data_IF_034534582254
#
_entry.id   IF_034534582254
#
_cell.length_a   1.000
_cell.length_b   1.000
_cell.length_c   1.000
_cell.angle_alpha   90.00
_cell.angle_beta   90.00
_cell.angle_gamma   90.00
#
_symmetry.space_group_name_H-M   'P 1'
#
loop_
_entity.id
_entity.type
_entity.pdbx_description
1 polymer ?
#
# COMPACT_ATOMS: atom_id res chain seq x y z
N UNK A 1 -27.49 12.29 11.80
CA UNK A 1 -25.71 11.29 11.93
C UNK A 1 -25.33 11.89 13.32
N UNK A 2 -24.91 11.12 14.35
CA UNK A 2 -24.62 11.36 15.35
C UNK A 2 -23.18 12.62 15.06
N UNK A 3 -22.66 13.43 15.95
CA UNK A 3 -21.75 14.35 15.63
C UNK A 3 -20.66 13.02 16.95
N UNK A 4 -20.05 11.99 16.43
CA UNK A 4 -19.38 11.33 16.92
C UNK A 4 -18.34 11.99 17.21
N UNK A 5 -17.24 11.99 17.97
CA UNK A 5 -15.79 12.09 17.95
C UNK A 5 -14.97 11.13 17.09
N UNK A 6 -14.10 12.12 16.38
CA UNK A 6 -13.66 11.06 14.85
C UNK A 6 -12.20 10.95 15.78
N UNK A 7 -11.50 9.60 16.19
CA UNK A 7 -9.79 9.70 16.74
C UNK A 7 -8.63 9.88 15.27
N UNK A 8 -8.35 11.03 15.45
CA UNK A 8 -7.26 11.30 14.80
C UNK A 8 -5.62 10.41 15.53
N UNK A 9 -5.47 9.86 15.04
CA UNK A 9 -3.97 9.04 15.51
C UNK A 9 -3.08 9.98 14.63
N UNK A 10 -1.75 9.87 15.49
CA UNK A 10 -0.71 10.76 14.94
C UNK A 10 0.39 10.05 15.83
N UNK A 11 1.29 9.51 14.90
CA UNK A 11 2.52 9.70 15.25
C UNK A 11 3.71 10.74 14.93
N UNK A 12 3.97 11.28 16.25
CA UNK A 12 4.92 12.74 16.12
C UNK A 12 6.09 12.51 15.45
N UNK A 13 6.59 10.99 15.70
CA UNK A 13 8.13 10.81 15.08
C UNK A 13 7.96 10.85 13.53
N UNK A 14 7.05 10.43 12.77
CA UNK A 14 6.38 10.25 11.30
C UNK A 14 7.16 11.60 10.56
N UNK A 15 7.70 11.34 9.35
CA UNK A 15 8.25 12.38 8.84
C UNK A 15 9.67 12.73 8.78
N UNK A 16 10.10 13.45 8.43
CA UNK A 16 11.31 14.55 8.45
C UNK A 16 11.77 15.36 9.58
N UNK A 17 10.69 15.68 9.77
CA UNK A 17 10.38 17.18 10.76
C UNK A 17 9.50 16.89 11.99
N UNK A 18 9.26 15.73 12.09
CA UNK A 18 7.87 15.28 13.11
C UNK A 18 6.18 16.07 12.18
N UNK A 19 5.83 15.91 13.44
CA UNK A 19 4.01 16.15 12.46
C UNK A 19 3.64 17.08 13.80
N UNK A 20 3.60 18.04 13.49
CA UNK A 20 2.70 19.11 14.16
C UNK A 20 1.47 19.51 14.43
N UNK A 21 1.02 19.10 15.14
CA UNK A 21 -1.20 18.74 15.38
C UNK A 21 -1.44 20.63 15.59
N UNK A 22 -0.39 21.30 16.59
CA UNK A 22 -1.43 22.62 16.16
C UNK A 22 -1.04 23.14 14.57
N UNK A 23 0.16 23.26 14.04
CA UNK A 23 0.08 23.47 12.85
C UNK A 23 -1.20 23.19 11.82
N UNK A 24 -2.04 21.74 12.50
CA UNK A 24 -2.84 20.66 11.14
C UNK A 24 -4.35 21.60 11.68
N UNK A 25 -4.29 21.42 12.94
CA UNK A 25 -5.60 21.91 13.47
C UNK A 25 -5.70 23.44 12.95
N UNK A 26 -4.58 24.12 13.52
CA UNK A 26 -4.98 25.90 12.86
C UNK A 26 -5.58 26.15 11.61
N UNK A 27 -5.34 24.89 10.78
CA UNK A 27 -5.58 25.34 9.55
C UNK A 27 -7.24 24.38 9.01
N UNK A 28 -7.33 24.16 10.21
CA UNK A 28 -9.07 23.29 10.05
C UNK A 28 -10.33 24.00 10.56
N UNK A 29 -10.95 24.11 9.70
CA UNK A 29 -12.68 25.31 9.94
C UNK A 29 -12.93 24.80 11.43
N UNK A 30 -13.22 25.90 12.05
CA UNK A 30 -13.42 24.86 13.87
C UNK A 30 -14.83 24.31 14.22
N UNK A 31 -15.50 23.58 12.88
CA UNK A 31 -16.85 22.62 13.11
C UNK A 31 -15.89 21.43 12.83
N UNK A 32 -15.01 21.31 12.02
CA UNK A 32 -14.18 20.25 11.59
C UNK A 32 -13.13 19.84 12.98
N UNK A 33 -12.64 20.61 13.30
CA UNK A 33 -11.53 20.94 14.89
C UNK A 33 -12.51 20.25 16.34
N UNK A 34 -13.55 20.51 16.18
CA UNK A 34 -14.78 20.29 17.10
C UNK A 34 -14.98 18.66 17.11
N UNK A 35 -15.07 17.81 15.98
CA UNK A 35 -15.21 16.59 15.70
C UNK A 35 -13.90 15.54 15.53
N UNK A 36 -13.22 15.95 15.64
CA UNK A 36 -11.38 15.63 15.82
C UNK A 36 -11.40 14.91 17.56
N UNK A 37 -10.73 13.99 17.55
CA UNK A 37 -10.22 13.64 18.82
C UNK A 37 -9.22 12.90 18.63
N UNK A 38 -7.93 14.25 18.97
CA UNK A 38 -6.02 13.70 18.96
C UNK A 38 -5.60 12.60 19.91
N UNK A 39 -5.53 11.44 19.40
CA UNK A 39 -4.74 10.43 20.34
C UNK A 39 -3.44 10.77 19.92
N UNK A 40 -2.34 10.88 20.30
CA UNK A 40 -0.95 10.95 20.34
C UNK A 40 -0.69 9.25 20.53
N UNK A 41 0.06 8.71 19.52
CA UNK A 41 0.26 7.41 19.60
C UNK A 41 2.00 7.31 19.81
N UNK A 42 1.91 6.64 21.43
CA UNK A 42 3.61 6.37 21.92
C UNK A 42 3.51 4.86 21.75
N UNK A 43 5.52 4.46 22.52
CA UNK A 43 5.44 3.05 22.30
C UNK A 43 4.42 2.64 23.98
N UNK A 44 3.83 0.97 23.32
CA UNK A 44 4.28 0.46 22.75
C UNK A 44 3.32 0.83 21.63
N UNK A 45 2.50 1.84 20.87
CA UNK A 45 2.28 1.96 20.04
C UNK A 45 0.53 1.24 19.66
N UNK A 46 -0.31 0.94 20.77
CA UNK A 46 -1.45 0.86 21.11
C UNK A 46 -3.02 1.26 20.34
N UNK A 47 -3.31 0.74 19.36
CA UNK A 47 -3.93 1.58 18.25
C UNK A 47 -5.48 1.04 19.28
N UNK A 48 -5.16 -0.13 20.04
CA UNK A 48 -6.84 -0.59 20.78
C UNK A 48 -7.78 0.50 21.26
N UNK A 49 -6.81 1.21 21.84
CA UNK A 49 -8.38 2.47 22.55
C UNK A 49 -9.05 3.28 22.09
N UNK A 50 -8.19 3.40 20.50
CA UNK A 50 -8.62 4.56 19.73
C UNK A 50 -9.42 3.75 18.72
N UNK A 51 -9.43 2.61 18.56
CA UNK A 51 -10.09 2.05 17.48
C UNK A 51 -11.67 1.75 18.03
N UNK A 52 -11.54 1.39 19.78
CA UNK A 52 -12.66 1.25 20.66
C UNK A 52 -13.35 2.71 20.67
N UNK A 53 -12.44 3.62 20.82
CA UNK A 53 -13.50 5.23 20.21
C UNK A 53 -14.13 5.15 19.14
N UNK A 54 -13.33 5.24 17.75
CA UNK A 54 -13.85 4.95 16.77
C UNK A 54 -15.43 4.25 16.48
N UNK A 55 -15.27 2.95 16.80
CA UNK A 55 -16.51 1.99 16.86
C UNK A 55 -17.50 2.33 17.72
N UNK A 56 -17.58 3.02 19.03
CA UNK A 56 -18.28 3.69 19.85
C UNK A 56 -19.25 4.61 19.30
N UNK A 57 -18.22 5.50 18.66
CA UNK A 57 -18.78 6.78 17.65
C UNK A 57 -19.17 6.65 16.74
N UNK A 58 -19.51 5.24 15.40
CA UNK A 58 -19.37 4.70 14.40
C UNK A 58 -19.09 6.10 13.67
N UNK A 59 -17.36 6.15 13.64
CA UNK A 59 -16.87 6.69 12.81
C UNK A 59 -16.14 6.50 12.38
N UNK A 60 -15.07 6.82 11.39
CA UNK A 60 -13.86 6.27 11.15
C UNK A 60 -12.66 6.48 12.01
N UNK A 61 -11.58 5.82 11.89
CA UNK A 61 -10.09 6.10 12.57
C UNK A 61 -9.67 6.68 11.85
N UNK A 62 -8.93 8.13 12.03
CA UNK A 62 -7.79 8.71 10.96
C UNK A 62 -7.03 8.55 11.69
N UNK A 63 -5.70 8.35 10.56
CA UNK A 63 -4.18 7.89 11.17
C UNK A 63 -3.49 8.98 10.20
N UNK A 64 -3.12 9.57 10.67
CA UNK A 64 -1.79 10.80 10.39
C UNK A 64 -0.52 10.22 10.86
N UNK A 65 0.56 9.85 9.54
CA UNK A 65 1.84 8.85 9.62
C UNK A 65 2.09 8.88 8.05
N UNK A 66 2.86 8.29 8.49
CA UNK A 66 3.84 7.18 6.97
C UNK A 66 3.02 6.23 6.66
N UNK A 67 3.90 5.25 5.29
CA UNK A 67 3.27 4.36 4.88
C UNK A 67 3.09 2.80 6.55
N UNK A 68 4.38 3.07 7.37
CA UNK A 68 4.30 2.09 8.21
C UNK A 68 3.64 2.02 9.26
N UNK A 69 3.18 3.48 9.40
CA UNK A 69 2.25 3.59 10.19
C UNK A 69 0.67 2.99 10.14
N UNK A 70 0.42 3.72 8.91
CA UNK A 70 -0.85 2.95 8.29
C UNK A 70 -0.44 1.46 8.20
N UNK A 71 -0.01 1.05 7.82
CA UNK A 71 0.29 -0.20 7.97
C UNK A 71 -0.07 -1.00 9.10
N UNK A 72 0.63 -0.75 10.48
CA UNK A 72 0.34 -1.02 11.78
C UNK A 72 -0.77 -1.03 12.21
N UNK A 73 -1.80 0.38 11.83
CA UNK A 73 -3.07 0.70 12.37
C UNK A 73 -4.03 -0.33 11.36
N UNK A 74 -3.68 -0.49 10.09
CA UNK A 74 -4.54 -1.56 9.36
C UNK A 74 -4.25 -3.08 9.92
N UNK A 75 -3.27 -3.77 10.35
CA UNK A 75 -2.91 -4.61 10.92
C UNK A 75 -3.81 -4.78 12.76
N UNK A 76 -3.59 -3.46 13.04
CA UNK A 76 -4.35 -3.38 14.68
C UNK A 76 -5.88 -3.50 14.22
N UNK A 77 -6.64 -2.95 13.14
CA UNK A 77 -8.02 -3.03 12.85
C UNK A 77 -8.32 -4.88 12.40
N UNK A 78 -7.66 -5.14 12.11
CA UNK A 78 -7.68 -6.31 11.27
C UNK A 78 -8.19 -7.97 12.59
N UNK A 79 -6.60 -7.24 13.41
CA UNK A 79 -6.05 -8.18 14.83
C UNK A 79 -7.96 -7.68 15.68
N UNK A 80 -8.30 -6.56 15.79
CA UNK A 80 -9.14 -6.28 17.10
C UNK A 80 -10.86 -6.52 16.20
N UNK A 81 -11.11 -6.97 14.84
CA UNK A 81 -12.20 -6.80 14.28
C UNK A 81 -13.07 -8.53 14.02
N UNK A 82 -12.24 -9.50 14.30
CA UNK A 82 -12.43 -11.03 13.92
C UNK A 82 -12.65 -11.06 12.56
N UNK A 83 -13.54 -11.33 12.02
CA UNK A 83 -14.08 -11.37 10.96
C UNK A 83 -14.78 -10.11 10.62
N UNK A 84 -13.49 -9.45 9.64
CA UNK A 84 -14.03 -7.73 8.87
C UNK A 84 -13.44 -6.88 9.68
N UNK A 85 -13.25 -5.68 9.15
CA UNK A 85 -12.78 -4.32 10.08
C UNK A 85 -14.12 -3.22 9.61
N UNK A 86 -14.61 -3.53 11.27
CA UNK A 86 -16.06 -3.16 11.55
C UNK A 86 -15.85 -1.13 12.07
N UNK A 87 -14.44 -1.04 11.60
CA UNK A 87 -14.11 0.78 11.65
C UNK A 87 -13.30 0.77 10.64
N UNK A 88 -14.00 2.14 9.69
CA UNK A 88 -13.08 2.52 8.24
C UNK A 88 -11.65 3.33 8.97
N UNK A 89 -10.91 2.78 7.95
CA UNK A 89 -9.48 3.67 7.91
C UNK A 89 -9.83 4.96 7.03
N UNK A 90 -9.32 5.99 7.54
CA UNK A 90 -8.73 6.84 7.27
C UNK A 90 -7.07 7.36 6.75
N UNK A 91 -6.77 7.23 5.89
CA UNK A 91 -5.18 7.51 5.72
C UNK A 91 -4.60 9.29 5.88
N UNK A 92 -3.93 9.60 6.57
CA UNK A 92 -3.87 10.67 6.08
C UNK A 92 -1.85 11.27 6.18
N UNK A 93 -1.90 11.96 5.03
CA UNK A 93 -0.27 11.72 4.63
C UNK A 93 0.66 12.61 5.95
N UNK A 94 2.31 11.78 6.28
CA UNK A 94 2.98 12.10 6.73
C UNK A 94 4.06 11.02 7.01
N UNK A 95 4.45 10.74 5.67
CA UNK A 95 5.71 10.35 4.96
C UNK A 95 5.98 10.95 4.15
N UNK A 96 6.98 10.05 3.96
CA UNK A 96 7.46 10.61 2.56
C UNK A 96 7.45 10.09 0.97
N UNK A 97 6.97 8.61 1.20
CA UNK A 97 5.71 7.95 0.66
C UNK A 97 4.57 7.86 -0.23
N UNK A 98 4.15 7.50 1.19
CA UNK A 98 2.65 7.93 1.26
C UNK A 98 1.96 7.10 0.19
N UNK A 99 1.97 5.69 0.11
CA UNK A 99 1.71 4.86 -1.42
C UNK A 99 0.26 4.53 -1.38
N UNK A 100 -0.24 4.13 -0.14
CA UNK A 100 -1.40 3.85 0.26
C UNK A 100 -2.55 5.15 -0.27
N UNK A 101 -1.94 6.26 0.62
CA UNK A 101 -2.49 7.96 0.27
C UNK A 101 -3.11 8.34 -1.20
N UNK A 102 -1.52 7.95 -1.84
CA UNK A 102 -1.56 8.21 -3.10
C UNK A 102 -2.57 7.13 -3.81
N UNK A 103 -2.24 6.17 -3.85
CA UNK A 103 -3.01 4.88 -4.59
C UNK A 103 -4.98 5.13 -4.64
N UNK A 104 -5.17 5.76 -3.29
CA UNK A 104 -6.52 5.63 -2.99
C UNK A 104 -6.88 7.23 -3.73
N UNK A 105 -6.16 8.25 -3.97
CA UNK A 105 -6.07 9.78 -4.35
C UNK A 105 -6.27 10.40 -3.69
N UNK A 106 -6.12 10.36 -2.29
CA UNK A 106 -6.71 11.18 -0.70
C UNK A 106 -5.23 12.26 -0.78
N UNK A 107 -5.50 14.03 -0.78
CA UNK A 107 -4.71 14.93 -0.75
C UNK A 107 -3.39 14.67 -0.22
N UNK A 108 -2.39 15.29 -0.33
CA UNK A 108 -1.12 14.83 0.26
C UNK A 108 -1.35 16.09 1.17
N UNK A 109 -1.65 17.11 1.23
CA UNK A 109 -1.78 18.16 1.93
C UNK A 109 -2.76 17.45 3.86
N UNK A 110 -2.18 17.38 4.96
CA UNK A 110 -2.80 16.74 5.93
C UNK A 110 -3.93 17.56 6.02
N UNK A 111 -4.11 18.55 6.02
CA UNK A 111 -5.59 19.47 6.61
C UNK A 111 -6.40 19.15 5.83
N UNK A 112 -6.05 19.31 4.21
CA UNK A 112 -6.70 19.09 3.15
C UNK A 112 -7.45 17.57 2.93
N UNK A 113 -6.36 16.62 3.61
CA UNK A 113 -6.81 15.31 3.78
C UNK A 113 -8.15 15.12 4.61
N UNK A 114 -7.73 15.78 5.97
CA UNK A 114 -8.83 15.20 7.52
C UNK A 114 -10.26 16.38 6.75
N UNK A 115 -10.01 17.11 5.85
CA UNK A 115 -11.31 17.80 5.60
C UNK A 115 -12.29 16.82 4.84
N UNK A 116 -11.39 16.55 3.62
CA UNK A 116 -12.15 15.59 2.70
C UNK A 116 -12.47 14.35 3.06
N UNK A 117 -11.57 13.59 4.70
CA UNK A 117 -11.79 12.50 4.81
C UNK A 117 -13.23 12.24 5.57
N UNK A 118 -13.59 13.78 6.19
CA UNK A 118 -14.28 14.31 7.17
C UNK A 118 -15.69 14.02 6.92
N UNK A 119 -15.60 14.14 5.38
CA UNK A 119 -17.01 14.11 5.03
C UNK A 119 -16.78 12.99 3.37
N UNK A 120 -15.82 12.94 3.48
CA UNK A 120 -15.44 11.27 2.60
C UNK A 120 -16.75 10.22 2.50
N UNK A 121 -16.12 9.16 1.72
CA UNK A 121 -17.41 7.96 1.88
C UNK A 121 -16.47 6.39 2.07
N UNK A 122 -17.17 5.75 2.69
CA UNK A 122 -16.65 4.57 2.81
C UNK A 122 -16.26 3.43 1.45
N UNK A 123 -14.99 2.73 1.52
CA UNK A 123 -14.60 2.04 0.31
C UNK A 123 -14.58 0.69 1.08
N UNK A 124 -15.25 -0.50 0.47
CA UNK A 124 -15.11 -1.79 0.37
C UNK A 124 -14.03 -2.53 0.46
N UNK A 125 -12.39 -2.57 0.79
CA UNK A 125 -11.51 -2.96 0.28
C UNK A 125 -10.90 -4.61 0.40
N UNK A 126 -10.66 -4.91 -0.66
CA UNK A 126 -9.80 -6.42 -0.70
C UNK A 126 -8.68 -6.33 0.35
N UNK A 127 -8.61 -7.54 0.85
CA UNK A 127 -7.47 -7.80 1.75
C UNK A 127 -6.16 -8.75 1.78
N UNK A 128 -5.44 -8.47 0.90
CA UNK A 128 -4.66 -9.21 0.71
C UNK A 128 -3.92 -9.55 2.06
N UNK A 129 -2.86 -11.11 1.66
CA UNK A 129 -2.35 -11.42 3.34
C UNK A 129 -1.11 -12.33 2.34
N UNK A 130 0.28 -12.17 2.90
CA UNK A 130 1.39 -12.77 2.95
C UNK A 130 1.54 -13.61 4.19
N UNK A 131 1.66 -15.18 3.94
CA UNK A 131 1.89 -16.26 4.94
C UNK A 131 0.74 -15.78 6.15
N UNK A 132 -0.38 -15.38 6.32
CA UNK A 132 -1.67 -15.12 7.08
C UNK A 132 -1.14 -13.56 7.44
N UNK A 133 -0.39 -13.13 7.00
CA UNK A 133 -0.03 -11.51 7.57
C UNK A 133 -1.11 -10.26 6.99
N UNK A 134 -1.17 -9.21 6.87
CA UNK A 134 -2.24 -8.58 5.78
C UNK A 134 -1.38 -7.74 5.64
N UNK A 135 -1.78 -6.88 4.49
CA UNK A 135 -1.41 -5.72 3.85
C UNK A 135 -2.16 -5.27 2.94
N UNK A 136 -2.17 -3.76 2.99
CA UNK A 136 -3.07 -2.83 2.28
C UNK A 136 -3.04 -2.31 0.96
N UNK A 137 -1.76 -2.13 0.54
CA UNK A 137 -0.82 -1.74 -0.66
C UNK A 137 -0.50 -2.47 -1.35
N UNK A 138 0.38 -3.21 -1.00
CA UNK A 138 1.44 -4.00 -1.93
C UNK A 138 2.24 -4.68 -0.76
N UNK A 139 2.64 -6.15 -1.39
CA UNK A 139 4.08 -6.62 -0.78
C UNK A 139 5.09 -6.98 -1.94
N UNK A 140 6.01 -7.46 -1.65
CA UNK A 140 7.28 -7.87 -2.87
C UNK A 140 8.39 -8.47 -2.14
N UNK A 141 9.22 -8.73 -3.43
CA UNK A 141 10.48 -9.86 -3.00
C UNK A 141 11.42 -8.91 -3.97
N UNK A 142 12.68 -9.21 -3.79
CA UNK A 142 14.15 -8.74 -4.69
C UNK A 142 14.43 -7.64 -4.93
N UNK A 143 14.72 -7.08 -5.46
CA UNK A 143 15.07 -5.23 -5.72
C UNK A 143 14.53 -4.37 -4.48
N UNK A 144 13.38 -4.43 -4.65
CA UNK A 144 12.48 -2.83 -3.25
C UNK A 144 12.22 -3.70 -2.19
N UNK A 145 12.29 -5.37 -1.84
CA UNK A 145 12.58 -5.54 -0.49
C UNK A 145 14.08 -5.68 0.10
N UNK A 146 14.71 -5.51 -0.92
CA UNK A 146 16.30 -5.27 -0.24
C UNK A 146 16.39 -4.19 0.15
N UNK A 147 15.55 -3.25 -1.20
CA UNK A 147 15.56 -1.45 -0.58
C UNK A 147 15.33 -0.96 0.33
N UNK A 148 13.74 -1.68 1.13
CA UNK A 148 13.28 -1.66 2.47
C UNK A 148 14.08 -2.04 3.56
N UNK A 149 14.77 -3.03 3.32
CA UNK A 149 15.59 -3.34 4.26
C UNK A 149 17.07 -2.68 5.19
N UNK A 150 17.82 -2.10 3.59
CA UNK A 150 18.52 -1.01 4.33
C UNK A 150 18.06 0.35 4.62
N UNK A 151 16.74 0.46 4.33
CA UNK A 151 16.21 1.93 4.73
C UNK A 151 15.60 1.27 6.45
N UNK A 152 15.15 0.34 7.05
CA UNK A 152 14.64 0.29 7.64
C UNK A 152 16.24 -0.13 9.07
N UNK A 153 17.58 -0.23 8.32
CA UNK A 153 18.23 0.05 9.28
C UNK A 153 19.02 1.05 9.50
N UNK A 154 18.99 1.82 8.36
CA UNK A 154 19.47 3.30 8.30
C UNK A 154 19.19 4.38 9.35
N UNK A 155 20.28 4.56 9.74
CA UNK A 155 19.98 5.79 10.86
C UNK A 155 19.32 7.02 10.36
N UNK A 156 19.49 7.34 8.68
CA UNK A 156 19.92 8.86 7.90
C UNK A 156 18.99 8.21 7.00
N UNK A 157 17.77 8.92 7.37
CA UNK A 157 16.50 9.35 6.02
C UNK A 157 16.79 10.52 5.38
N UNK A 158 17.12 10.19 3.93
CA UNK A 158 17.07 11.09 2.99
C UNK A 158 17.21 10.70 1.70
N UNK A 159 16.78 11.54 0.56
CA UNK A 159 16.82 11.37 -0.83
C UNK A 159 17.85 10.55 -1.51
N UNK A 160 19.26 11.04 -0.85
CA UNK A 160 20.66 11.05 -1.50
C UNK A 160 20.88 9.56 -0.98
N UNK A 161 20.59 9.06 0.17
CA UNK A 161 20.84 7.90 0.83
C UNK A 161 20.13 6.56 0.03
N UNK A 162 19.01 7.38 -0.48
CA UNK A 162 18.01 6.22 -1.13
C UNK A 162 18.41 6.16 -2.40
N UNK A 163 18.49 7.32 -3.55
CA UNK A 163 19.21 6.91 -4.51
C UNK A 163 20.73 6.22 -4.36
N UNK A 164 21.63 6.60 -3.67
CA UNK A 164 22.43 5.81 -3.52
C UNK A 164 22.43 3.84 -2.86
N UNK A 165 21.49 3.83 -2.13
CA UNK A 165 20.93 2.31 -1.76
C UNK A 165 20.45 2.10 -3.38
N UNK A 166 19.46 2.46 -3.73
CA UNK A 166 19.13 1.96 -5.58
C UNK A 166 20.19 1.80 -6.27
N UNK A 167 21.25 2.12 -6.57
CA UNK A 167 22.47 2.17 -7.39
C UNK A 167 23.04 1.41 -7.05
N UNK A 168 23.38 1.43 -5.25
CA UNK A 168 24.68 0.22 -5.32
C UNK A 168 23.53 -1.42 -5.69
N UNK A 169 22.42 -1.54 -4.99
CA UNK A 169 21.57 -2.77 -4.87
C UNK A 169 21.51 -2.72 -6.66
N UNK A 170 20.79 -1.91 -7.65
CA UNK A 170 20.65 -2.05 -9.00
C UNK A 170 22.37 -2.78 -9.41
N UNK A 171 23.19 -2.42 -9.32
CA UNK A 171 24.77 -3.28 -9.78
C UNK A 171 25.02 -4.34 -8.75
N UNK A 172 24.78 -4.68 -7.69
CA UNK A 172 25.04 -6.01 -7.45
C UNK A 172 23.92 -6.87 -7.15
N UNK A 173 22.17 -6.61 -6.85
CA UNK A 173 21.13 -7.30 -7.00
C UNK A 173 20.74 -8.29 -7.74
N UNK A 174 21.11 -9.77 -7.33
CA UNK A 174 20.94 -10.58 -8.23
C UNK A 174 19.29 -10.65 -7.79
N UNK A 175 19.08 -11.70 -9.66
CA UNK A 175 17.46 -11.87 -9.97
C UNK A 175 16.95 -13.30 -8.91
N UNK A 176 16.03 -13.52 -8.22
CA UNK A 176 15.21 -14.60 -7.63
C UNK A 176 14.93 -15.27 -8.60
N UNK A 177 15.51 -16.57 -8.31
CA UNK A 177 14.48 -17.76 -9.33
C UNK A 177 13.32 -17.78 -8.58
N UNK A 178 12.15 -18.14 -8.91
CA UNK A 178 10.79 -18.18 -8.61
C UNK A 178 9.97 -19.43 -9.56
N UNK A 179 9.29 -20.29 -9.23
CA UNK A 179 8.90 -21.43 -8.56
C UNK A 179 7.42 -20.98 -8.44
N UNK A 180 6.40 -20.89 -9.08
CA UNK A 180 5.07 -20.09 -8.28
C UNK A 180 3.93 -21.12 -8.88
N UNK A 181 2.82 -21.38 -8.38
CA UNK A 181 2.14 -22.19 -8.71
C UNK A 181 0.86 -20.73 -8.46
N UNK A 182 0.43 -20.14 -9.69
CA UNK A 182 -0.71 -19.20 -8.85
C UNK A 182 -2.33 -19.56 -9.28
N UNK A 183 -3.04 -19.24 -8.48
CA UNK A 183 -4.21 -19.57 -8.60
C UNK A 183 -5.13 -18.54 -9.51
N UNK A 184 -5.55 -19.93 -9.95
CA UNK A 184 -5.63 -19.01 -11.67
C UNK A 184 -6.94 -18.37 -11.94
N UNK A 185 -7.60 -17.11 -12.13
CA UNK A 185 -8.64 -16.57 -12.09
C UNK A 185 -9.70 -17.82 -12.63
N UNK A 186 -10.73 -18.32 -11.99
CA UNK A 186 -11.70 -19.20 -12.50
C UNK A 186 -12.28 -17.75 -13.24
N UNK A 187 -12.47 -18.36 -15.06
CA UNK A 187 -13.59 -17.10 -15.65
C UNK A 187 -14.01 -15.85 -15.10
N UNK A 188 -13.59 -14.66 -15.39
CA UNK A 188 -14.17 -13.78 -14.42
C UNK A 188 -15.68 -13.82 -14.19
N UNK A 189 -16.27 -13.51 -13.07
CA UNK A 189 -17.96 -13.14 -13.11
C UNK A 189 -17.73 -11.95 -14.35
N UNK A 190 -19.28 -11.27 -14.73
CA UNK A 190 -19.16 -10.51 -15.97
C UNK A 190 -18.95 -9.33 -15.75
N UNK A 191 -17.86 -9.03 -16.22
CA UNK A 191 -17.58 -7.94 -15.91
C UNK A 191 -17.99 -7.33 -16.98
N UNK A 192 -18.28 -5.49 -16.81
CA UNK A 192 -19.07 -4.32 -18.05
C UNK A 192 -18.45 -4.73 -19.30
N UNK A 193 -19.39 -4.20 -20.27
CA UNK A 193 -18.82 -4.22 -21.95
C UNK A 193 -17.55 -4.20 -22.16
N UNK A 194 -16.76 -2.58 -21.24
CA UNK A 194 -15.53 -2.06 -21.45
C UNK A 194 -14.44 -2.78 -20.59
N UNK A 195 -15.08 -3.36 -19.74
CA UNK A 195 -13.66 -4.50 -18.95
C UNK A 195 -13.73 -5.96 -19.38
N UNK A 196 -14.90 -6.57 -20.54
CA UNK A 196 -14.27 -7.37 -21.10
C UNK A 196 -13.79 -7.10 -22.67
N UNK A 197 -13.67 -5.84 -22.79
CA UNK A 197 -12.59 -5.51 -24.17
C UNK A 197 -11.48 -5.42 -23.33
N UNK A 198 -11.10 -4.46 -22.08
CA UNK A 198 -10.02 -4.48 -21.60
C UNK A 198 -9.55 -6.35 -20.85
N UNK A 199 -10.14 -6.88 -20.79
CA UNK A 199 -9.80 -8.23 -20.17
C UNK A 199 -9.09 -9.17 -21.59
N UNK A 200 -10.19 -8.93 -22.82
CA UNK A 200 -9.57 -9.35 -24.36
C UNK A 200 -8.09 -8.81 -24.28
N UNK A 201 -7.85 -8.02 -23.96
CA UNK A 201 -6.23 -6.95 -24.17
C UNK A 201 -5.62 -7.45 -23.07
N UNK A 202 -6.05 -8.12 -21.71
CA UNK A 202 -4.88 -8.95 -21.21
C UNK A 202 -4.37 -9.76 -21.19
N UNK A 203 -3.30 -10.14 -21.77
CA UNK A 203 -2.62 -11.41 -21.97
C UNK A 203 -2.98 -12.36 -21.03
N UNK A 204 -3.63 -13.77 -22.15
CA UNK A 204 -3.50 -15.04 -21.31
C UNK A 204 -2.70 -15.25 -20.35
N UNK A 205 -3.25 -15.51 -19.50
CA UNK A 205 -2.22 -16.15 -18.05
C UNK A 205 -1.08 -15.84 -18.39
N UNK A 206 -0.20 -14.78 -18.13
CA UNK A 206 1.18 -14.78 -18.61
C UNK A 206 1.94 -16.20 -18.04
N UNK A 207 2.56 -16.57 -19.04
CA UNK A 207 3.69 -17.78 -18.45
C UNK A 207 4.59 -17.20 -16.81
N UNK A 208 4.03 -17.79 -16.18
CA UNK A 208 5.06 -16.75 -14.67
C UNK A 208 6.25 -16.91 -14.71
N UNK A 209 6.87 -15.71 -14.43
CA UNK A 209 7.87 -15.82 -14.88
C UNK A 209 9.06 -16.94 -13.82
N UNK A 210 10.18 -17.02 -14.38
CA UNK A 210 10.79 -18.16 -13.95
C UNK A 210 11.90 -17.37 -12.92
N UNK A 211 12.00 -16.21 -13.15
CA UNK A 211 13.16 -15.34 -12.30
C UNK A 211 12.72 -13.87 -12.47
N UNK A 212 12.63 -13.00 -11.26
CA UNK A 212 12.64 -11.50 -11.81
C UNK A 212 13.59 -11.08 -10.26
N UNK A 213 14.11 -9.49 -11.25
CA UNK A 213 15.01 -8.47 -10.47
C UNK A 213 14.01 -8.14 -8.99
N UNK A 214 12.55 -7.61 -9.11
CA UNK A 214 11.36 -7.46 -8.50
C UNK A 214 10.42 -8.08 -8.91
N UNK A 215 10.05 -8.59 -7.83
CA UNK A 215 8.34 -9.32 -7.61
C UNK A 215 7.30 -9.10 -6.83
N UNK A 216 6.71 -8.03 -6.97
CA UNK A 216 5.47 -6.88 -6.77
C UNK A 216 4.24 -7.94 -6.69
N UNK A 217 3.08 -7.48 -5.60
CA UNK A 217 1.30 -7.83 -5.29
C UNK A 217 1.15 -6.89 -4.84
N UNK A 218 0.32 -6.30 -5.86
CA UNK A 218 -0.28 -4.63 -5.43
C UNK A 218 -2.02 -5.25 -5.70
N UNK A 219 -2.58 -4.27 -4.48
CA UNK A 219 -4.03 -3.88 -4.19
C UNK A 219 -4.06 -2.69 -4.80
N UNK A 220 -3.53 -2.01 -4.89
CA UNK A 220 -3.29 -0.38 -5.31
C UNK A 220 -2.08 -0.11 -6.65
N UNK A 221 -2.34 0.90 -7.01
CA UNK A 221 -1.68 1.67 -8.23
C UNK A 221 -0.45 1.73 -8.32
N UNK A 222 -0.33 2.07 -7.06
CA UNK A 222 1.28 3.40 -6.25
C UNK A 222 1.92 2.49 -5.56
N UNK A 223 3.23 2.89 -5.46
CA UNK A 223 4.47 2.00 -4.45
C UNK A 223 4.29 3.17 -3.53
N UNK A 224 4.56 4.41 -3.94
CA UNK A 224 4.85 5.68 -3.16
C UNK A 224 5.45 6.97 -3.88
N UNK A 225 6.53 7.39 -2.97
CA UNK A 225 6.69 8.73 -4.33
C UNK A 225 6.41 8.96 -5.57
N UNK A 226 5.21 8.67 -6.01
CA UNK A 226 4.69 9.18 -7.31
C UNK A 226 5.14 7.60 -8.23
N UNK A 227 5.50 6.63 -7.52
CA UNK A 227 5.86 5.35 -8.30
C UNK A 227 4.63 4.44 -9.05
N UNK A 228 4.39 4.26 -9.86
CA UNK A 228 3.00 3.65 -10.80
C UNK A 228 3.76 1.82 -11.21
N UNK A 229 3.50 1.43 -9.81
CA UNK A 229 4.06 0.06 -10.07
C UNK A 229 2.82 -0.83 -10.83
N UNK A 230 1.88 -1.11 -9.98
CA UNK A 230 0.94 -1.68 -10.95
C UNK A 230 -0.66 -1.00 -11.49
N UNK A 231 -0.45 -0.12 -12.18
CA UNK A 231 -1.38 0.97 -12.72
C UNK A 231 -3.09 0.90 -13.15
N UNK A 232 -2.87 -0.65 -13.10
CA UNK A 232 -4.38 -1.49 -13.39
C UNK A 232 -5.21 -1.91 -12.06
N UNK A 233 -4.02 -2.26 -10.71
CA UNK A 233 -4.90 -2.46 -9.99
C UNK A 233 -5.65 -1.61 -8.75
N UNK A 234 -7.13 -2.15 -8.75
CA UNK A 234 -8.34 -1.95 -8.43
C UNK A 234 -8.42 -2.81 -6.79
N UNK A 235 -8.34 -1.92 -5.74
CA UNK A 235 -8.53 -2.21 -4.39
C UNK A 235 -9.69 -3.52 -3.86
N UNK A 236 -11.01 -3.05 -4.86
CA UNK A 236 -11.71 -3.92 -4.62
C UNK A 236 -12.73 -4.88 -5.82
N UNK A 237 -11.97 -5.53 -6.51
CA UNK A 237 -12.15 -6.23 -8.00
C UNK A 237 -11.99 -7.78 -7.71
N UNK A 238 -11.81 -8.37 -6.42
CA UNK A 238 -11.51 -9.31 -5.69
C UNK A 238 -10.46 -10.15 -6.43
N UNK A 239 -9.60 -9.35 -7.28
CA UNK A 239 -8.49 -9.62 -7.67
C UNK A 239 -6.75 -9.07 -6.89
N UNK A 240 -5.53 -9.95 -7.54
CA UNK A 240 -4.63 -9.56 -6.66
C UNK A 240 -3.55 -9.14 -8.20
N UNK A 241 -2.61 -7.82 -8.38
CA UNK A 241 -2.07 -7.53 -9.62
C UNK A 241 -0.56 -7.88 -9.24
N UNK A 242 -0.21 -9.04 -9.89
CA UNK A 242 1.03 -9.68 -9.88
C UNK A 242 1.89 -8.44 -11.10
N UNK A 243 3.61 -7.82 -10.23
CA UNK A 243 4.15 -6.92 -11.10
C UNK A 243 5.67 -7.78 -11.34
N UNK A 244 6.22 -7.99 -12.84
CA UNK A 244 7.30 -8.33 -12.21
C UNK A 244 8.21 -7.41 -13.15
N UNK A 245 9.37 -6.88 -12.40
CA UNK A 245 10.44 -5.69 -13.07
C UNK A 245 11.38 -6.50 -13.68
N UNK A 246 11.90 -6.32 -14.59
CA UNK A 246 13.39 -7.33 -15.12
C UNK A 246 14.39 -5.99 -14.62
N UNK A 247 15.66 -6.06 -14.60
CA UNK A 247 16.41 -5.11 -13.89
C UNK A 247 17.00 -4.69 -15.48
N UNK A 248 16.74 -3.22 -15.81
CA UNK A 248 16.90 -2.12 -16.40
C UNK A 248 18.15 -2.19 -16.59
N UNK A 249 18.96 -2.07 -18.43
CA UNK A 249 20.15 -1.95 -18.43
C UNK A 249 20.49 -0.55 -18.15
N UNK A 250 22.15 -0.24 -18.55
CA UNK A 250 22.20 1.65 -18.50
C UNK A 250 21.40 2.37 -18.85
N UNK A 251 20.96 2.36 -20.55
CA UNK A 251 19.74 3.41 -20.90
C UNK A 251 18.80 2.81 -20.90
N UNK A 252 18.26 1.94 -20.30
CA UNK A 252 16.83 1.84 -19.80
C UNK A 252 16.30 2.72 -18.99
N UNK A 253 17.57 3.10 -17.61
CA UNK A 253 17.48 3.87 -16.79
C UNK A 253 16.94 4.84 -16.96
N UNK A 254 17.43 5.39 -17.68
CA UNK A 254 17.52 6.78 -18.35
C UNK A 254 15.85 7.28 -19.39
N UNK A 255 15.55 6.13 -20.28
CA UNK A 255 14.23 6.36 -21.18
C UNK A 255 13.19 5.67 -19.88
N UNK A 256 13.20 4.67 -19.68
CA UNK A 256 12.38 3.59 -19.23
C UNK A 256 11.89 3.60 -17.83
N UNK A 257 12.61 3.97 -16.57
CA UNK A 257 12.74 4.10 -15.55
C UNK A 257 11.80 5.16 -15.38
N UNK A 258 11.83 6.58 -15.82
CA UNK A 258 10.78 7.82 -16.03
C UNK A 258 9.60 7.48 -16.15
N UNK A 259 9.34 6.22 -16.86
CA UNK A 259 7.92 6.10 -17.43
C UNK A 259 6.86 5.65 -16.18
N UNK A 260 7.60 4.90 -15.53
CA UNK A 260 7.44 4.05 -13.92
C UNK A 260 6.46 5.26 -13.14
N UNK A 261 7.36 6.91 -13.26
CA UNK A 261 6.56 7.49 -12.30
C UNK A 261 5.85 8.33 -13.11
N UNK A 262 5.08 7.85 -14.32
CA UNK A 262 3.64 8.63 -15.07
C UNK A 262 2.46 7.85 -14.73
N UNK A 263 1.30 8.31 -14.41
CA UNK A 263 0.24 7.60 -14.62
C UNK A 263 -0.13 6.85 -15.76
N UNK A 264 -0.13 5.91 -16.46
CA UNK A 264 -0.18 5.24 -17.78
C UNK A 264 0.94 5.17 -18.48
N UNK A 265 2.16 5.51 -18.15
CA UNK A 265 3.23 5.36 -18.22
C UNK A 265 3.52 3.27 -18.80
N UNK A 266 4.20 3.52 -19.99
CA UNK A 266 4.38 1.93 -20.57
C UNK A 266 5.80 2.09 -20.78
N UNK A 267 5.96 0.93 -20.21
CA UNK A 267 7.66 0.61 -20.17
C UNK A 267 7.70 -1.14 -20.34
N UNK A 268 8.36 -1.66 -21.07
CA UNK A 268 9.59 -2.89 -21.45
C UNK A 268 10.04 -3.21 -20.38
N UNK A 269 9.98 -2.51 -18.55
CA UNK A 269 10.65 -2.75 -17.89
C UNK A 269 9.59 -4.34 -16.97
N UNK A 270 8.31 -3.80 -17.54
CA UNK A 270 7.13 -4.31 -16.32
C UNK A 270 6.61 -5.26 -17.35
N UNK A 271 6.22 -6.57 -16.93
CA UNK A 271 5.40 -7.34 -16.89
C UNK A 271 4.11 -7.38 -15.77
N UNK A 272 3.00 -7.55 -16.24
CA UNK A 272 1.93 -8.04 -14.87
C UNK A 272 0.61 -8.55 -15.35
N UNK A 273 0.15 -9.27 -14.10
CA UNK A 273 -0.65 -9.73 -14.42
C UNK A 273 -1.66 -10.34 -13.63
N UNK A 274 -2.70 -10.53 -13.37
CA UNK A 274 -4.04 -10.62 -12.28
C UNK A 274 -3.99 -12.69 -11.52
N UNK A 275 -3.97 -12.64 -10.30
CA UNK A 275 -4.11 -13.95 -9.64
C UNK A 275 -5.36 -13.40 -8.49
N UNK A 276 -5.86 -14.90 -8.16
CA UNK A 276 -6.71 -14.94 -6.67
C UNK A 276 -6.08 -15.21 -5.86
N UNK A 277 -5.02 -15.92 -5.69
CA UNK A 277 -3.42 -15.99 -4.73
C UNK A 277 -2.57 -16.60 -5.18
N UNK A 278 -1.53 -16.84 -4.89
CA UNK A 278 -0.25 -17.81 -5.04
C UNK A 278 0.54 -18.70 -4.24
N UNK A 279 1.15 -19.72 -4.49
CA UNK A 279 2.17 -20.44 -3.45
C UNK A 279 3.50 -20.11 -4.38
N UNK A 280 4.57 -19.57 -3.60
CA UNK A 280 5.52 -19.44 -4.06
C UNK A 280 6.55 -19.96 -3.53
N UNK A 281 7.71 -20.26 -4.30
CA UNK A 281 9.00 -21.26 -3.73
C UNK A 281 10.05 -20.23 -4.23
N UNK A 282 11.05 -19.74 -3.68
CA UNK A 282 12.13 -18.82 -4.03
C UNK A 282 13.31 -19.22 -3.83
N UNK A 283 14.38 -19.23 -4.96
CA UNK A 283 15.75 -20.13 -4.65
C UNK A 283 16.65 -18.38 -5.39
N UNK A 284 17.82 -17.95 -4.87
CA UNK A 284 17.21 -18.24 -3.10
C UNK A 284 16.26 -17.92 -2.08
N UNK A 285 16.83 -18.21 -1.10
CA UNK A 285 15.39 -17.33 -0.03
C UNK A 285 16.03 -15.80 -0.09
N UNK A 286 14.08 -14.55 -0.12
CA UNK A 286 14.78 -13.17 -0.80
C UNK A 286 13.78 -12.77 0.38
N UNK A 287 14.24 -11.61 0.94
CA UNK A 287 13.70 -10.71 1.82
C UNK A 287 12.17 -10.49 1.12
N UNK A 288 11.27 -9.82 2.25
CA UNK A 288 10.51 -8.98 1.42
C UNK A 288 9.99 -7.96 2.26
N UNK A 289 8.96 -7.15 1.81
CA UNK A 289 8.31 -6.19 2.43
C UNK A 289 6.52 -6.34 2.12
N UNK A 290 6.54 -5.82 3.50
CA UNK A 290 5.02 -6.01 3.10
C UNK A 290 4.23 -3.84 3.35
N UNK A 291 3.82 -3.18 2.47
CA UNK A 291 3.07 -1.91 2.67
C UNK A 291 4.94 -0.97 2.86
N UNK A 292 5.77 -1.15 2.20
CA UNK A 292 7.27 -0.82 2.12
C UNK A 292 8.14 -1.44 4.04
N UNK A 293 7.20 -1.84 4.63
CA UNK A 293 8.14 -2.60 5.87
C UNK A 293 8.68 -3.81 5.48
N UNK A 294 9.95 -3.39 5.80
CA UNK A 294 10.46 -4.76 6.12
C UNK A 294 9.79 -6.14 7.00
N UNK A 295 10.16 -7.62 5.93
CA UNK A 295 9.86 -8.74 6.27
C UNK A 295 10.91 -9.79 6.12
N UNK A 296 10.86 -10.93 7.24
CA UNK A 296 12.24 -11.95 6.90
C UNK A 296 12.63 -12.33 5.33
N UNK A 297 13.21 -12.46 4.99
CA UNK A 297 13.70 -13.64 4.43
C UNK A 297 13.07 -15.02 4.00
N UNK A 298 12.63 -15.57 3.16
CA UNK A 298 11.66 -16.78 2.92
C UNK A 298 12.38 -17.62 1.52
N UNK A 299 11.80 -18.69 1.53
CA UNK A 299 11.85 -19.49 0.65
C UNK A 299 10.42 -20.42 -0.31
N UNK A 300 9.62 -19.80 1.09
CA UNK A 300 8.58 -20.22 0.38
C UNK A 300 7.10 -19.09 1.00
N UNK A 301 6.44 -18.81 0.28
CA UNK A 301 5.48 -17.83 0.53
C UNK A 301 4.29 -18.32 0.18
N UNK A 302 3.34 -18.27 0.69
CA UNK A 302 1.51 -18.31 0.33
C UNK A 302 1.06 -16.79 0.47
N UNK A 303 0.28 -16.22 -0.97
CA UNK A 303 -0.33 -15.11 -0.88
C UNK A 303 -1.96 -15.57 -1.30
N UNK A 304 -2.75 -14.80 0.05
CA UNK A 304 -4.11 -15.42 -0.28
C UNK A 304 -4.72 -14.04 -0.21
N UNK A 305 -6.54 -14.53 -0.60
CA UNK A 305 -6.83 -12.38 -1.09
C UNK A 305 -8.22 -13.14 -0.44
N UNK A 306 -8.82 -12.00 0.85
CA UNK A 306 -10.44 -11.80 1.36
C UNK A 306 -11.03 -10.90 0.51
N UNK A 307 -11.30 -11.09 -0.80
CA UNK A 307 -12.88 -9.95 -1.16
C UNK A 307 -13.42 -9.28 0.07
N UNK A 308 -13.42 -7.80 0.00
CA UNK A 308 -14.47 -7.09 0.44
C UNK A 308 -13.90 -6.58 1.98
N UNK A 309 -12.73 -7.82 2.46
CA UNK A 309 -12.87 -7.80 4.32
C UNK A 309 -11.82 -6.83 4.59
N UNK A 310 -11.86 -5.48 4.23
CA UNK A 310 -11.20 -4.37 4.99
C UNK A 310 -11.83 -3.20 4.39
N UNK A 311 -12.06 -1.95 4.99
CA UNK A 311 -13.03 -0.88 5.20
C UNK A 311 -11.63 0.54 4.91
N UNK A 312 -12.26 1.47 4.09
CA UNK A 312 -11.15 2.60 3.98
C UNK A 312 -12.60 3.45 4.28
N UNK A 313 -12.12 4.78 4.89
CA UNK A 313 -11.98 5.97 4.62
C UNK A 313 -11.63 7.17 3.43
N UNK A 314 -12.38 7.06 2.68
CA UNK A 314 -11.96 7.65 1.30
C UNK A 314 -12.85 9.14 1.27
N UNK A 315 -11.85 10.07 0.19
CA UNK A 315 -12.30 11.12 -0.36
C UNK A 315 -13.34 10.93 -1.11
N UNK A 316 -14.18 12.08 -1.73
CA UNK A 316 -15.07 12.14 -2.88
C UNK A 316 -13.88 11.55 -4.37
N UNK A 317 -13.11 11.98 -4.23
CA UNK A 317 -12.51 11.96 -5.13
C UNK A 317 -11.95 10.59 -5.75
N UNK A 318 -11.78 9.42 -4.57
CA UNK A 318 -11.07 8.06 -4.96
C UNK A 318 -12.12 7.57 -5.87
N UNK A 319 -11.16 7.17 -6.75
CA UNK A 319 -11.85 6.42 -8.42
C UNK A 319 -12.90 4.73 -7.54
N UNK A 320 -12.26 4.26 -7.20
CA UNK A 320 -12.99 3.17 -6.35
C UNK A 320 -14.40 2.74 -6.03
#
# INVERSE_FOLDING_TARGET
MSDGAVPLVYNPLAGRSGLDLDALLARLPAACRQRLHPVRLEPPFDYGPSIALARAAGSPLLVWGGDGTLHHAGRALVALSGQGCPVPLGAVPGGSGNGLVRGLRTPLDPAGAVLRLLEGRELVMDLPRLDGVPFLNLCGTGFEARVAQLFGAAKGRGLRSYAAACLRLWRQGPEVGLDWEARALAAPAPLGRLDRLRAAWGEPAAELPGSAWSLCFANLPQYGSGLWIAPNARPNDGVLDWVRLRRPGWWEMLSQVPQLFREGGHTSLRRQGRILGATLRLDPASPWHLDGEPAPARDRAELTLEPGAFRMQVTGDCPW
#
